data_IF_817204973173
#
_entry.id   IF_817204973173
#
_cell.length_a   1.000
_cell.length_b   1.000
_cell.length_c   1.000
_cell.angle_alpha   90.00
_cell.angle_beta   90.00
_cell.angle_gamma   90.00
#
_symmetry.space_group_name_H-M   'P 1'
#
loop_
_entity.id
_entity.type
_entity.pdbx_description
1 polymer ?
#
# COMPACT_ATOMS: atom_id res chain seq x y z
N UNK A 1 -85.45 -31.98 -6.78
CA UNK A 1 -84.39 -31.05 -6.82
C UNK A 1 -84.02 -30.24 -5.83
N UNK A 2 -82.56 -30.00 -5.75
CA UNK A 2 -81.26 -29.56 -4.83
C UNK A 2 -81.45 -30.06 -3.64
N UNK A 3 -79.34 -30.88 -3.65
CA UNK A 3 -78.76 -30.48 -2.50
C UNK A 3 -77.42 -31.06 -3.35
N UNK A 4 -77.06 -30.16 -4.33
CA UNK A 4 -75.32 -30.68 -4.70
C UNK A 4 -74.62 -29.53 -4.90
N UNK A 5 -74.31 -28.96 -3.50
CA UNK A 5 -73.31 -27.38 -4.13
C UNK A 5 -72.20 -27.34 -2.54
N UNK A 6 -72.25 -27.90 -1.93
CA UNK A 6 -72.08 -27.65 -0.88
C UNK A 6 -70.47 -28.15 -0.38
N UNK A 7 -69.88 -29.33 -0.66
CA UNK A 7 -68.86 -30.35 -0.53
C UNK A 7 -67.75 -30.50 -1.42
N UNK A 8 -66.99 -29.24 -2.12
CA UNK A 8 -66.14 -29.71 -3.14
C UNK A 8 -64.71 -28.40 -2.98
N UNK A 9 -64.76 -27.30 -1.65
CA UNK A 9 -64.09 -26.02 -1.24
C UNK A 9 -63.18 -26.71 -0.47
N UNK A 10 -62.87 -28.03 0.64
CA UNK A 10 -62.12 -28.06 1.46
C UNK A 10 -60.61 -28.75 1.11
N UNK A 11 -60.63 -29.25 -0.18
CA UNK A 11 -59.68 -30.47 -0.54
C UNK A 11 -59.03 -29.19 -1.63
N UNK A 12 -58.93 -28.07 -2.43
CA UNK A 12 -58.16 -27.12 -2.96
C UNK A 12 -57.37 -26.31 -1.82
N UNK A 13 -58.14 -25.57 -0.83
CA UNK A 13 -57.59 -24.85 -0.03
C UNK A 13 -56.57 -25.19 0.93
N UNK A 14 -56.48 -26.96 1.51
CA UNK A 14 -55.11 -27.46 1.64
C UNK A 14 -53.99 -27.50 1.43
N UNK A 15 -54.05 -27.73 -0.24
CA UNK A 15 -52.81 -28.12 -0.80
C UNK A 15 -52.51 -26.64 -1.16
N UNK A 16 -53.27 -25.51 -1.30
CA UNK A 16 -52.37 -24.27 -1.17
C UNK A 16 -51.76 -23.48 0.02
N UNK A 17 -51.82 -24.02 1.35
CA UNK A 17 -51.36 -23.80 2.71
C UNK A 17 -50.41 -24.38 2.65
N UNK A 18 -49.85 -25.38 2.38
CA UNK A 18 -48.56 -26.55 2.72
C UNK A 18 -47.43 -25.61 2.30
N UNK A 19 -47.19 -24.93 1.73
CA UNK A 19 -45.62 -24.51 1.18
C UNK A 19 -44.89 -23.59 1.62
N UNK A 20 -45.66 -22.81 2.61
CA UNK A 20 -44.85 -21.38 2.54
C UNK A 20 -43.85 -21.53 4.03
N UNK A 21 -44.08 -22.41 5.02
CA UNK A 21 -43.04 -22.79 6.38
C UNK A 21 -41.47 -22.53 5.93
N UNK A 22 -41.05 -23.56 5.26
CA UNK A 22 -40.16 -24.19 5.29
C UNK A 22 -39.09 -23.61 4.70
N UNK A 23 -39.45 -22.03 3.85
CA UNK A 23 -38.03 -21.42 3.32
C UNK A 23 -37.27 -20.44 4.38
N UNK A 24 -38.45 -19.91 5.52
CA UNK A 24 -37.75 -19.14 6.58
C UNK A 24 -36.28 -19.91 7.19
N UNK A 25 -36.51 -21.20 8.06
CA UNK A 25 -35.75 -21.49 8.66
C UNK A 25 -34.36 -21.90 7.94
N UNK A 26 -34.42 -22.18 7.11
CA UNK A 26 -33.16 -22.22 6.56
C UNK A 26 -32.35 -21.24 5.51
N UNK A 27 -33.06 -19.92 5.92
CA UNK A 27 -32.43 -18.81 5.85
C UNK A 27 -31.69 -18.46 7.17
N UNK A 28 -31.66 -18.59 8.16
CA UNK A 28 -31.57 -18.46 9.28
C UNK A 28 -30.29 -19.28 9.52
N UNK A 29 -29.93 -20.82 9.48
CA UNK A 29 -28.55 -21.44 9.19
C UNK A 29 -27.49 -20.87 8.54
N UNK A 30 -28.19 -20.25 7.21
CA UNK A 30 -27.05 -19.40 5.92
C UNK A 30 -26.19 -18.61 6.91
N UNK A 31 -26.86 -17.46 7.54
CA UNK A 31 -26.44 -16.43 7.84
C UNK A 31 -25.35 -16.95 9.02
N UNK A 32 -25.52 -17.82 9.72
CA UNK A 32 -24.80 -18.33 11.05
C UNK A 32 -23.08 -18.23 10.53
N UNK A 33 -23.07 -19.23 9.54
CA UNK A 33 -22.24 -19.80 8.81
C UNK A 33 -20.85 -18.35 8.32
N UNK A 34 -21.43 -17.36 7.98
CA UNK A 34 -20.62 -16.27 7.48
C UNK A 34 -20.02 -15.37 8.62
N UNK A 35 -20.03 -15.76 9.85
CA UNK A 35 -19.60 -14.95 10.75
C UNK A 35 -18.79 -16.16 11.19
N UNK A 36 -18.19 -16.80 11.16
CA UNK A 36 -17.47 -18.14 11.34
C UNK A 36 -16.05 -17.76 10.96
N UNK A 37 -15.07 -16.50 10.06
CA UNK A 37 -14.20 -16.46 9.65
C UNK A 37 -13.31 -15.54 10.17
N UNK A 38 -13.49 -15.13 11.11
CA UNK A 38 -12.38 -14.02 11.56
C UNK A 38 -11.64 -15.08 12.23
N UNK A 39 -10.34 -15.49 11.78
CA UNK A 39 -9.26 -15.70 12.23
C UNK A 39 -7.86 -14.81 12.17
N UNK A 40 -7.44 -14.64 13.24
CA UNK A 40 -6.37 -13.48 13.68
C UNK A 40 -5.07 -13.94 13.77
N UNK A 41 -4.01 -12.78 13.33
CA UNK A 41 -2.82 -13.56 13.30
C UNK A 41 -2.24 -14.42 14.46
N UNK A 42 -0.91 -14.78 14.55
CA UNK A 42 -0.37 -15.68 15.44
C UNK A 42 0.86 -15.11 15.94
N UNK A 43 1.13 -15.27 17.59
CA UNK A 43 2.32 -14.63 17.92
C UNK A 43 3.49 -14.75 17.25
N UNK A 44 3.56 -16.29 16.89
CA UNK A 44 4.50 -16.93 15.89
C UNK A 44 4.33 -16.46 14.40
N UNK A 45 3.38 -15.82 13.41
CA UNK A 45 4.05 -14.86 12.49
C UNK A 45 4.41 -13.55 12.60
N UNK A 46 4.10 -13.09 14.03
CA UNK A 46 4.63 -11.79 14.15
C UNK A 46 6.33 -11.92 14.71
N UNK A 47 6.71 -12.99 15.85
CA UNK A 47 7.79 -13.25 16.25
C UNK A 47 8.69 -13.71 14.69
N UNK A 48 8.48 -14.27 13.77
CA UNK A 48 9.23 -14.70 12.56
C UNK A 48 9.63 -13.34 11.85
N UNK A 49 8.11 -12.60 11.73
CA UNK A 49 8.63 -11.41 10.75
C UNK A 49 9.59 -9.93 11.69
N UNK A 50 9.45 -10.04 12.88
CA UNK A 50 10.44 -8.91 14.09
C UNK A 50 12.02 -9.40 13.46
N UNK A 51 11.93 -11.16 13.84
CA UNK A 51 13.20 -11.65 13.75
C UNK A 51 14.20 -11.30 12.07
N UNK A 52 13.39 -11.56 11.04
CA UNK A 52 13.87 -11.52 9.54
C UNK A 52 13.75 -9.82 9.35
N UNK A 53 13.05 -8.72 10.04
CA UNK A 53 13.46 -7.10 10.00
C UNK A 53 14.71 -6.99 10.98
N UNK A 54 14.96 -7.65 12.33
CA UNK A 54 16.28 -7.69 12.77
C UNK A 54 17.35 -7.71 12.30
N UNK A 55 17.27 -8.52 10.98
CA UNK A 55 18.80 -8.93 10.34
C UNK A 55 18.47 -8.06 9.03
N UNK A 56 17.82 -7.45 8.53
CA UNK A 56 17.66 -6.93 7.49
C UNK A 56 17.88 -5.10 8.17
N UNK A 57 17.27 -4.66 9.00
CA UNK A 57 17.85 -3.35 9.25
C UNK A 57 19.28 -3.39 9.64
N UNK A 58 20.43 -4.28 10.33
CA UNK A 58 21.67 -4.13 10.11
C UNK A 58 22.48 -4.03 9.08
N UNK A 59 22.06 -4.98 7.77
CA UNK A 59 22.58 -5.32 6.49
C UNK A 59 21.94 -3.90 5.62
N UNK A 60 20.88 -2.96 6.12
CA UNK A 60 20.40 -1.81 5.79
C UNK A 60 21.28 -0.77 5.84
N UNK A 61 21.44 -0.57 7.20
CA UNK A 61 22.47 -0.09 7.63
C UNK A 61 23.48 0.61 7.16
N UNK A 62 24.71 -0.35 7.07
CA UNK A 62 26.19 -1.18 6.56
C UNK A 62 26.07 -0.73 5.29
N UNK A 63 25.07 -1.21 4.75
CA UNK A 63 25.05 -0.90 2.66
C UNK A 63 24.89 0.39 2.34
N UNK A 64 23.39 1.14 3.00
CA UNK A 64 23.24 2.58 2.68
C UNK A 64 24.37 3.32 2.59
N UNK A 65 25.42 3.64 3.51
CA UNK A 65 25.99 4.59 3.94
C UNK A 65 27.65 4.54 3.39
N UNK A 66 27.84 3.30 1.96
CA UNK A 66 28.91 3.56 1.17
C UNK A 66 28.10 4.66 -0.16
N UNK A 67 26.59 3.93 0.06
CA UNK A 67 26.60 4.61 -1.82
C UNK A 67 25.79 5.85 -1.66
N UNK A 68 25.59 6.62 -0.13
CA UNK A 68 25.42 8.24 0.56
C UNK A 68 26.74 8.82 -0.10
N UNK A 69 27.72 8.12 0.37
CA UNK A 69 29.46 9.11 0.52
C UNK A 69 29.34 8.88 -1.04
N UNK A 70 29.23 7.88 -2.24
CA UNK A 70 29.67 7.49 -3.41
C UNK A 70 28.65 8.95 -4.07
N UNK A 71 27.30 9.13 -3.68
CA UNK A 71 26.62 10.01 -4.50
C UNK A 71 27.00 11.57 -4.19
N UNK A 72 27.42 11.44 -2.64
CA UNK A 72 28.04 13.06 -2.40
C UNK A 72 29.82 13.29 -3.08
N UNK A 73 30.27 11.94 -3.28
CA UNK A 73 31.80 12.57 -4.23
C UNK A 73 30.92 12.69 -5.57
N UNK A 74 30.33 12.41 -6.01
CA UNK A 74 29.98 11.72 -7.40
C UNK A 74 29.24 13.63 -7.59
N UNK A 75 28.65 14.06 -6.75
CA UNK A 75 27.92 15.26 -6.71
C UNK A 75 29.08 16.71 -6.76
N UNK A 76 29.77 16.45 -5.55
CA UNK A 76 31.54 17.14 -5.73
C UNK A 76 32.03 17.28 -6.99
N UNK A 77 32.13 15.97 -7.96
CA UNK A 77 33.43 16.04 -8.68
C UNK A 77 31.83 16.87 -10.20
N UNK A 78 30.65 16.74 -10.21
CA UNK A 78 30.22 17.48 -11.29
C UNK A 78 30.14 19.00 -11.10
N UNK A 79 29.87 19.34 -9.41
CA UNK A 79 29.89 20.87 -9.66
C UNK A 79 31.58 21.19 -9.66
N UNK A 80 32.56 20.55 -9.67
CA UNK A 80 34.09 21.03 -9.97
C UNK A 80 33.61 21.08 -11.00
N UNK A 81 33.40 20.29 -12.12
CA UNK A 81 33.46 20.25 -13.48
C UNK A 81 32.35 21.36 -14.09
N UNK A 82 31.40 21.47 -13.70
CA UNK A 82 30.11 22.49 -13.93
C UNK A 82 31.29 24.14 -13.79
N UNK A 83 31.97 24.64 -12.57
CA UNK A 83 33.02 25.49 -12.19
C UNK A 83 34.13 25.55 -13.55
N UNK A 84 34.71 24.49 -13.65
CA UNK A 84 35.74 24.60 -14.55
C UNK A 84 35.63 24.67 -16.08
N UNK A 85 33.91 24.49 -16.48
CA UNK A 85 33.68 24.50 -17.87
C UNK A 85 32.96 26.03 -18.01
N UNK A 86 32.52 26.98 -16.87
CA UNK A 86 32.04 28.03 -16.41
C UNK A 86 33.87 29.06 -16.55
N UNK A 87 35.11 28.69 -16.25
CA UNK A 87 36.45 29.09 -16.15
C UNK A 87 36.76 29.16 -17.14
N UNK A 88 36.73 28.08 -17.56
CA UNK A 88 37.00 28.03 -19.29
C UNK A 88 36.63 29.02 -20.69
N UNK A 89 34.98 28.82 -20.42
CA UNK A 89 34.09 29.75 -20.81
C UNK A 89 34.21 31.19 -20.50
N UNK A 90 34.86 31.64 -19.30
CA UNK A 90 35.01 33.16 -19.17
C UNK A 90 36.82 33.60 -19.78
N UNK A 91 37.62 32.64 -19.38
CA UNK A 91 38.65 32.55 -20.30
C UNK A 91 38.94 33.08 -21.67
N UNK A 92 37.83 32.15 -22.31
CA UNK A 92 37.67 32.35 -24.28
C UNK A 92 37.51 33.71 -24.20
N UNK A 93 35.95 34.63 -23.10
CA UNK A 93 35.37 35.37 -23.87
C UNK A 93 36.44 36.75 -23.36
N UNK A 94 36.85 36.68 -22.04
CA UNK A 94 37.36 37.40 -21.26
C UNK A 94 39.01 37.92 -21.26
N UNK A 95 39.45 36.72 -22.03
CA UNK A 95 40.99 36.72 -21.69
C UNK A 95 41.89 36.50 -20.09
N UNK A 96 41.03 36.29 -19.05
CA UNK A 96 41.33 35.77 -17.76
C UNK A 96 39.96 35.17 -16.88
N UNK A 97 40.55 34.55 -15.86
CA UNK A 97 39.52 33.77 -14.64
C UNK A 97 39.12 34.21 -13.72
N UNK A 98 38.39 33.92 -13.49
CA UNK A 98 37.71 34.45 -12.10
C UNK A 98 38.22 34.79 -11.08
N UNK A 99 39.17 36.47 -10.19
CA UNK A 99 39.15 36.51 -9.02
C UNK A 99 38.43 36.16 -8.14
N UNK A 100 38.98 35.98 -6.96
CA UNK A 100 38.40 35.84 -5.46
C UNK A 100 38.90 36.77 -4.68
N UNK A 101 39.17 38.25 -5.42
CA UNK A 101 39.31 39.10 -4.77
C UNK A 101 37.60 39.46 -4.42
N UNK A 102 37.25 39.40 -3.42
CA UNK A 102 36.49 40.57 -2.85
C UNK A 102 37.32 41.44 -2.04
N UNK A 103 37.32 42.39 -2.89
CA UNK A 103 37.78 43.51 -2.91
C UNK A 103 37.35 44.41 -1.65
N UNK A 104 38.19 44.36 -0.48
CA UNK A 104 38.27 44.35 1.18
C UNK A 104 38.01 46.05 1.21
N UNK A 105 37.37 46.84 -0.26
CA UNK A 105 37.51 48.51 0.08
C UNK A 105 36.29 48.87 -0.42
N UNK A 106 35.21 48.04 -0.16
CA UNK A 106 34.07 48.92 0.48
C UNK A 106 33.75 49.70 1.44
N UNK A 107 34.49 50.78 1.76
CA UNK A 107 33.76 51.64 2.62
C UNK A 107 34.28 52.65 2.48
#
# INVERSE_FOLDING_TARGET
MKAVTGMTTATEFEAAMGHSSKKSAKSIETRARVLRSQRGFTLVELLTVVAILGIMATLAIVGYTKNLRNARRTEVIGDLSNLALRENGLMSVRGHYSSTSTDENDT
#
